data_IF_777318466328
#
_entry.id   IF_777318466328
#
_cell.length_a   1.000
_cell.length_b   1.000
_cell.length_c   1.000
_cell.angle_alpha   90.00
_cell.angle_beta   90.00
_cell.angle_gamma   90.00
#
_symmetry.space_group_name_H-M   'P 1'
#
loop_
_entity.id
_entity.type
_entity.pdbx_description
1 polymer ?
#
# COMPACT_ATOMS: atom_id res chain seq x y z
N UNK A 1 -9.35 16.85 -22.33
CA UNK A 1 -9.49 15.14 -22.62
C UNK A 1 -9.96 14.67 -21.32
N UNK A 2 -11.02 14.15 -21.49
CA UNK A 2 -11.27 13.09 -19.95
C UNK A 2 -10.58 12.25 -20.09
N UNK A 3 -9.61 12.18 -18.99
CA UNK A 3 -9.11 10.59 -18.87
C UNK A 3 -10.43 9.60 -18.16
N UNK A 4 -10.99 8.79 -18.75
CA UNK A 4 -11.82 8.06 -18.09
C UNK A 4 -11.03 7.19 -16.82
N UNK A 5 -11.32 7.92 -15.69
CA UNK A 5 -10.82 7.14 -14.97
C UNK A 5 -11.78 5.88 -14.58
N UNK A 6 -10.67 4.85 -15.33
CA UNK A 6 -10.85 3.31 -15.38
C UNK A 6 -10.40 2.89 -14.12
N UNK A 7 -11.56 2.36 -13.34
CA UNK A 7 -10.88 1.99 -11.94
C UNK A 7 -9.84 0.89 -11.89
N UNK A 8 -8.79 1.52 -11.19
CA UNK A 8 -7.59 0.51 -10.94
C UNK A 8 -7.59 -0.74 -11.36
N UNK A 9 -7.17 -1.64 -12.11
CA UNK A 9 -7.29 -2.91 -11.73
C UNK A 9 -6.21 -3.51 -10.76
N UNK A 10 -6.66 -4.21 -9.99
CA UNK A 10 -5.73 -4.98 -8.30
C UNK A 10 -4.61 -5.25 -8.74
N UNK A 11 -4.43 -6.23 -9.88
CA UNK A 11 -3.44 -6.20 -10.65
C UNK A 11 -2.05 -5.10 -11.18
N UNK A 12 -3.03 -3.98 -11.29
CA UNK A 12 -1.78 -2.72 -11.70
C UNK A 12 -1.07 -2.25 -10.40
N UNK A 13 -2.29 -2.45 -9.58
CA UNK A 13 -1.62 -2.45 -8.11
C UNK A 13 -0.37 -2.66 -7.47
N UNK A 14 -0.32 -4.18 -7.88
CA UNK A 14 0.48 -4.99 -7.21
C UNK A 14 1.47 -5.08 -7.80
N UNK A 15 1.67 -4.77 -9.64
CA UNK A 15 2.57 -4.60 -10.13
C UNK A 15 3.46 -2.97 -9.51
N UNK A 16 2.65 -2.07 -9.45
CA UNK A 16 3.09 -1.35 -8.78
C UNK A 16 3.92 -0.88 -7.53
N UNK A 17 3.41 -1.31 -6.95
CA UNK A 17 3.60 -1.85 -5.49
C UNK A 17 4.97 -3.38 -5.66
N UNK A 18 5.02 -3.93 -6.41
CA UNK A 18 6.31 -4.00 -6.28
C UNK A 18 7.28 -4.12 -7.36
N UNK A 19 7.54 -2.30 -7.87
CA UNK A 19 8.36 -1.43 -8.24
C UNK A 19 8.87 -0.53 -7.31
N UNK A 20 8.20 -0.88 -5.96
CA UNK A 20 8.28 -0.11 -4.91
C UNK A 20 10.10 -0.72 -4.03
N UNK A 21 10.31 -1.66 -4.72
CA UNK A 21 11.45 -2.33 -4.13
C UNK A 21 12.63 -2.43 -5.80
N UNK A 22 11.99 -1.65 -6.95
CA UNK A 22 13.01 -1.82 -8.10
C UNK A 22 14.97 -1.12 -7.21
N UNK A 23 15.54 -1.36 -8.17
CA UNK A 23 17.16 -0.81 -7.68
C UNK A 23 17.43 0.46 -8.02
N UNK A 24 16.59 0.91 -9.39
CA UNK A 24 16.68 2.48 -9.65
C UNK A 24 15.35 3.30 -8.99
N UNK A 25 15.93 4.36 -8.52
CA UNK A 25 15.60 5.55 -7.30
C UNK A 25 14.21 6.10 -8.37
N UNK A 26 14.77 6.54 -9.68
CA UNK A 26 13.59 6.71 -9.77
C UNK A 26 12.51 6.29 -10.18
N UNK A 27 12.19 4.87 -10.74
CA UNK A 27 11.52 3.93 -10.59
C UNK A 27 10.61 4.18 -9.24
N UNK A 28 11.42 3.54 -8.30
CA UNK A 28 10.58 3.61 -7.03
C UNK A 28 9.45 5.10 -6.86
N UNK A 29 10.23 6.12 -6.85
CA UNK A 29 9.46 7.11 -7.05
C UNK A 29 8.27 7.53 -7.63
N UNK A 30 8.35 7.01 -8.46
CA UNK A 30 7.84 7.32 -9.89
C UNK A 30 6.37 6.15 -9.64
N UNK A 31 6.41 4.85 -8.78
CA UNK A 31 5.56 4.25 -8.22
C UNK A 31 5.03 4.62 -7.33
N UNK A 32 5.76 5.01 -6.55
CA UNK A 32 5.27 5.40 -5.07
C UNK A 32 4.16 6.58 -5.80
N UNK A 33 5.15 7.92 -6.23
CA UNK A 33 3.74 8.96 -6.90
C UNK A 33 2.16 8.18 -7.81
N UNK A 34 2.26 7.45 -8.52
CA UNK A 34 1.01 6.97 -9.07
C UNK A 34 0.63 6.25 -7.92
N UNK A 35 1.13 4.92 -7.09
CA UNK A 35 0.38 4.89 -5.89
C UNK A 35 -0.88 5.88 -5.06
N UNK A 36 0.03 6.85 -4.83
CA UNK A 36 -0.48 7.97 -4.24
C UNK A 36 -1.78 8.61 -4.84
N UNK A 37 -1.82 8.29 -6.45
CA UNK A 37 -3.07 9.05 -7.10
C UNK A 37 -4.08 8.48 -7.26
N UNK A 38 -3.33 6.84 -7.15
CA UNK A 38 -4.45 5.78 -7.08
C UNK A 38 -5.41 6.08 -5.71
N UNK A 39 -4.34 6.11 -4.56
CA UNK A 39 -4.57 6.13 -2.99
C UNK A 39 -5.60 7.26 -3.14
N UNK A 40 -5.49 8.23 -4.18
CA UNK A 40 -6.98 9.55 -3.54
C UNK A 40 -7.91 9.50 -4.41
N UNK A 41 -7.83 8.90 -5.47
CA UNK A 41 -9.16 8.51 -6.40
C UNK A 41 -9.92 6.92 -5.80
N UNK A 42 -9.52 5.86 -5.31
CA UNK A 42 -9.61 5.20 -4.16
C UNK A 42 -8.74 4.13 -3.50
N UNK A 43 -9.08 4.66 -1.94
CA UNK A 43 -7.54 4.41 -0.83
C UNK A 43 -8.11 2.70 -0.60
N UNK A 44 -9.32 2.35 -0.49
CA UNK A 44 -9.42 0.91 -0.10
C UNK A 44 -9.27 -0.17 -0.81
N UNK A 45 -9.21 0.21 -2.01
CA UNK A 45 -8.70 -0.69 -3.29
C UNK A 45 -6.93 -0.95 -3.20
N UNK A 46 -6.40 0.24 -2.90
CA UNK A 46 -5.18 -0.04 -2.67
C UNK A 46 -4.54 -0.25 -1.38
N UNK A 47 -5.53 0.37 -0.29
CA UNK A 47 -5.09 -0.72 1.00
C UNK A 47 -5.41 -1.94 0.86
N UNK A 48 -6.45 -2.38 0.38
CA UNK A 48 -6.64 -3.85 0.26
C UNK A 48 -5.33 -4.96 -0.28
N UNK A 49 -5.03 -3.82 -1.60
CA UNK A 49 -4.24 -4.29 -2.02
C UNK A 49 -2.52 -4.64 -1.57
N UNK A 50 -2.20 -3.80 -0.46
CA UNK A 50 -1.45 -3.68 0.31
C UNK A 50 -1.47 -4.78 1.48
N UNK A 51 -2.30 -5.20 2.14
CA UNK A 51 -2.71 -5.47 3.14
C UNK A 51 -2.59 -7.45 2.76
N UNK A 52 -3.11 -7.74 1.02
CA UNK A 52 -3.09 -9.04 0.62
C UNK A 52 -1.35 -9.30 0.31
N UNK A 53 -0.94 -7.96 -0.17
CA UNK A 53 0.29 -8.43 -0.64
C UNK A 53 1.12 -8.26 1.01
N UNK A 54 1.05 -7.50 1.97
CA UNK A 54 1.66 -8.16 3.24
C UNK A 54 1.25 -9.34 3.65
N UNK A 55 0.14 -10.03 3.54
CA UNK A 55 0.31 -11.04 4.21
C UNK A 55 0.56 -12.17 3.58
N UNK A 56 1.42 -12.22 2.76
CA UNK A 56 2.39 -13.15 2.18
C UNK A 56 3.61 -13.64 2.55
N UNK A 57 3.44 -14.22 3.66
CA UNK A 57 4.95 -14.90 4.87
C UNK A 57 6.06 -14.85 3.57
N UNK A 58 6.90 -14.17 4.58
CA UNK A 58 8.18 -14.79 4.86
C UNK A 58 9.34 -14.48 3.70
N UNK A 59 9.11 -13.76 2.32
CA UNK A 59 9.86 -13.20 1.46
C UNK A 59 9.17 -12.45 0.11
N UNK A 60 9.01 -11.22 0.23
CA UNK A 60 8.06 -10.52 -0.72
C UNK A 60 8.62 -8.93 -0.96
N UNK A 61 9.20 -8.48 -0.37
CA UNK A 61 9.22 -6.60 -0.26
C UNK A 61 10.59 -6.53 -0.49
N UNK A 62 11.41 -6.19 -0.94
CA UNK A 62 12.80 -5.46 -0.73
C UNK A 62 12.59 -4.48 -0.03
N UNK A 63 11.48 -3.41 -0.07
CA UNK A 63 10.83 -2.35 0.51
C UNK A 63 9.74 -2.28 1.41
N UNK A 64 9.47 -2.18 2.48
CA UNK A 64 8.68 -2.82 3.35
C UNK A 64 8.09 -1.40 3.78
N UNK A 65 9.35 -0.52 3.72
CA UNK A 65 9.13 1.03 4.06
C UNK A 65 8.13 1.50 3.31
N UNK A 66 8.63 1.47 1.83
CA UNK A 66 7.51 2.01 0.62
C UNK A 66 5.98 1.79 0.85
N UNK A 67 6.04 0.23 0.71
CA UNK A 67 4.49 -0.06 1.25
C UNK A 67 3.77 0.41 2.56
N UNK A 68 4.68 0.49 3.57
CA UNK A 68 3.76 1.73 4.72
C UNK A 68 3.56 2.75 4.70
N UNK A 69 4.53 3.26 3.75
CA UNK A 69 3.97 4.83 3.57
C UNK A 69 2.95 4.93 2.39
N UNK A 70 2.55 4.33 1.85
CA UNK A 70 1.34 3.62 0.67
C UNK A 70 0.00 3.09 1.48
N UNK A 71 0.33 2.79 2.45
CA UNK A 71 -0.82 2.44 3.38
C UNK A 71 -1.09 3.84 4.77
N UNK A 72 -0.01 4.40 4.63
CA UNK A 72 -0.36 5.63 5.72
C UNK A 72 -1.08 6.89 4.84
N UNK A 73 -0.84 6.57 3.53
CA UNK A 73 -1.22 7.99 2.76
C UNK A 73 -2.89 7.06 2.47
N UNK A 74 -2.81 6.05 1.89
CA UNK A 74 -4.29 5.42 2.04
C UNK A 74 -5.27 5.83 3.06
N UNK A 75 -5.12 5.09 4.16
CA UNK A 75 -5.42 5.60 5.50
C UNK A 75 -6.24 7.45 5.76
N UNK A 76 -4.78 7.76 5.31
CA UNK A 76 -5.32 9.53 5.39
C UNK A 76 -6.20 9.64 4.66
N UNK A 77 -6.32 9.63 3.06
CA UNK A 77 -7.22 9.66 1.98
C UNK A 77 -8.64 8.84 2.45
N UNK A 78 -8.64 8.24 3.16
CA UNK A 78 -10.37 8.10 3.82
C UNK A 78 -10.75 8.74 4.27
N UNK A 79 -12.53 9.14 3.76
CA UNK A 79 -13.43 9.85 4.43
C UNK A 79 -13.75 9.05 5.36
N UNK A 80 -14.11 9.61 6.72
CA UNK A 80 -14.45 8.75 8.42
C UNK A 80 -15.75 8.40 7.77
N UNK A 81 -16.63 8.24 6.92
CA UNK A 81 -17.83 7.53 6.59
C UNK A 81 -17.43 6.39 5.58
N UNK A 82 -16.37 6.59 4.74
CA UNK A 82 -16.07 5.58 3.77
C UNK A 82 -15.38 4.16 4.68
N UNK A 83 -15.03 4.74 6.04
CA UNK A 83 -14.23 3.49 7.27
C UNK A 83 -15.35 2.37 7.73
N UNK A 84 -14.97 1.13 6.82
CA UNK A 84 -15.21 0.18 7.76
C UNK A 84 -13.91 -0.39 9.15
N UNK A 85 -14.96 -0.36 9.75
CA UNK A 85 -14.13 -0.80 11.06
C UNK A 85 -13.52 -2.20 11.11
N UNK A 86 -14.06 -2.96 10.67
CA UNK A 86 -13.66 -4.80 10.09
C UNK A 86 -12.52 -4.66 8.81
N UNK A 87 -12.19 -3.60 7.94
CA UNK A 87 -11.12 -3.39 7.26
C UNK A 87 -9.95 -2.41 8.32
N UNK A 88 -10.55 -1.85 8.78
CA UNK A 88 -9.34 -0.36 9.59
C UNK A 88 -8.23 -1.96 10.55
N UNK A 89 -9.51 -2.82 11.37
CA UNK A 89 -9.06 -3.47 12.27
C UNK A 89 -7.90 -4.54 11.65
N UNK A 90 -7.72 -5.06 10.00
CA UNK A 90 -7.34 -5.73 9.76
C UNK A 90 -6.15 -5.19 9.18
N UNK A 91 -6.10 -4.03 8.94
CA UNK A 91 -4.51 -3.07 8.67
C UNK A 91 -4.19 -2.56 10.30
N UNK A 92 -4.90 -2.31 11.13
CA UNK A 92 -4.25 -2.49 11.73
C UNK A 92 -3.47 -3.38 12.35
N UNK A 93 -4.03 -4.74 12.72
CA UNK A 93 -3.51 -6.24 12.70
C UNK A 93 -2.14 -6.46 11.95
N UNK A 94 -2.19 -6.29 10.63
CA UNK A 94 -0.87 -5.83 9.63
C UNK A 94 0.27 -5.01 10.41
N UNK A 95 0.00 -3.77 10.55
CA UNK A 95 0.73 -3.03 10.99
C UNK A 95 1.83 -3.68 12.42
N UNK A 96 0.71 -3.73 13.29
CA UNK A 96 0.98 -4.44 14.60
C UNK A 96 1.78 -5.28 14.39
N UNK A 97 1.45 -6.58 13.38
CA UNK A 97 1.92 -8.11 13.20
C UNK A 97 3.99 -7.59 12.75
N UNK A 98 3.48 -6.53 11.81
CA UNK A 98 4.94 -6.27 10.88
C UNK A 98 5.71 -5.67 12.08
N UNK A 99 5.50 -4.82 12.98
CA UNK A 99 6.11 -4.28 13.68
C UNK A 99 6.66 -4.54 14.73
N UNK A 100 6.10 -5.99 15.05
CA UNK A 100 6.44 -6.75 16.25
C UNK A 100 7.28 -8.01 15.57
N UNK A 101 7.02 -8.34 14.26
CA UNK A 101 7.83 -9.20 13.64
C UNK A 101 9.48 -8.11 13.02
N UNK A 102 8.95 -7.14 13.53
CA UNK A 102 10.67 -5.91 12.87
C UNK A 102 11.39 -5.90 14.50
N UNK A 103 11.10 -6.36 15.50
CA UNK A 103 11.87 -6.48 16.34
C UNK A 103 13.64 -6.34 16.18
N UNK A 104 13.71 -6.41 15.03
CA UNK A 104 15.48 -6.94 15.08
C UNK A 104 15.79 -5.48 14.15
N UNK A 105 15.37 -4.54 14.01
CA UNK A 105 15.66 -3.66 12.93
C UNK A 105 15.39 -1.70 13.77
N UNK A 106 15.20 -2.00 15.36
CA UNK A 106 14.55 -0.80 15.74
C UNK A 106 15.92 -0.78 17.08
N UNK A 107 16.89 -1.77 17.50
CA UNK A 107 17.74 -1.57 18.14
C UNK A 107 19.23 -1.83 17.59
#
# INVERSE_FOLDING_TARGET
MASSISIPAPDAINVLLSLLADDSSSVRESSMSSLKDLAALNPVLVLECCATVSRGGRRRFGNMAGVFQVMAFGVRALDERDVDYAFMGKLAKIATSEMISSKVCFM
#
